data_IF_794953704377
#
_entry.id   IF_794953704377
#
_cell.length_a   1.000
_cell.length_b   1.000
_cell.length_c   1.000
_cell.angle_alpha   90.00
_cell.angle_beta   90.00
_cell.angle_gamma   90.00
#
_symmetry.space_group_name_H-M   'P 1'
#
loop_
_entity.id
_entity.type
_entity.pdbx_description
1 polymer ?
2 water ?
#
# COMPACT_ATOMS: atom_id res chain seq x y z
N UNK A 2 -18.78 6.39 1.18
CA UNK A 2 -17.33 6.44 0.89
C UNK A 2 -16.52 6.75 2.14
N UNK A 3 -15.23 6.40 2.08
CA UNK A 3 -14.30 6.52 3.19
C UNK A 3 -13.21 7.52 2.82
N UNK A 4 -12.46 7.94 3.85
CA UNK A 4 -11.23 8.70 3.71
C UNK A 4 -10.05 7.74 3.54
N UNK A 5 -9.33 7.88 2.43
CA UNK A 5 -8.18 7.04 2.10
C UNK A 5 -6.97 7.91 1.77
N UNK A 6 -5.83 7.64 2.41
CA UNK A 6 -4.56 8.23 2.04
C UNK A 6 -3.74 7.20 1.28
N UNK A 7 -3.20 7.61 0.13
CA UNK A 7 -2.32 6.78 -0.68
C UNK A 7 -0.96 7.46 -0.62
N UNK A 8 0.03 6.78 -0.02
CA UNK A 8 1.29 7.40 0.31
C UNK A 8 2.44 6.56 -0.25
N UNK A 9 3.59 7.22 -0.44
CA UNK A 9 4.82 6.55 -0.82
C UNK A 9 5.09 6.72 -2.30
N UNK A 10 5.52 5.64 -2.95
CA UNK A 10 6.09 5.74 -4.28
C UNK A 10 5.12 6.46 -5.21
N UNK A 11 5.62 7.55 -5.81
CA UNK A 11 5.00 8.17 -6.97
C UNK A 11 5.25 7.25 -8.16
N UNK A 12 4.30 7.24 -9.09
CA UNK A 12 4.37 6.37 -10.24
C UNK A 12 2.97 5.96 -10.68
N UNK A 13 2.92 5.21 -11.78
CA UNK A 13 1.67 4.78 -12.38
C UNK A 13 0.86 3.96 -11.38
N UNK A 14 1.51 3.07 -10.61
CA UNK A 14 0.79 2.17 -9.72
C UNK A 14 -0.01 2.99 -8.70
N UNK A 15 0.68 3.85 -7.95
CA UNK A 15 0.03 4.70 -6.96
C UNK A 15 -1.04 5.62 -7.55
N UNK A 16 -0.78 6.18 -8.74
CA UNK A 16 -1.76 7.03 -9.41
C UNK A 16 -3.00 6.23 -9.81
N UNK A 17 -2.82 5.00 -10.35
CA UNK A 17 -3.96 4.20 -10.77
C UNK A 17 -4.79 3.75 -9.57
N UNK A 18 -4.13 3.39 -8.47
CA UNK A 18 -4.82 3.02 -7.24
C UNK A 18 -5.69 4.18 -6.76
N UNK A 19 -5.06 5.35 -6.66
CA UNK A 19 -5.75 6.55 -6.19
C UNK A 19 -6.97 6.84 -7.06
N UNK A 20 -6.78 6.74 -8.38
CA UNK A 20 -7.81 7.05 -9.37
C UNK A 20 -9.01 6.12 -9.21
N UNK A 21 -8.74 4.81 -9.13
CA UNK A 21 -9.74 3.78 -8.90
C UNK A 21 -10.59 4.08 -7.67
N UNK A 22 -9.94 4.43 -6.55
CA UNK A 22 -10.67 4.56 -5.29
C UNK A 22 -11.50 5.85 -5.27
N UNK A 23 -11.03 6.89 -5.96
CA UNK A 23 -11.86 8.08 -6.18
C UNK A 23 -13.08 7.75 -7.03
N UNK A 24 -12.89 6.94 -8.08
CA UNK A 24 -13.99 6.46 -8.92
C UNK A 24 -15.03 5.69 -8.12
N UNK A 25 -14.61 4.97 -7.06
CA UNK A 25 -15.50 4.19 -6.22
C UNK A 25 -16.18 5.04 -5.14
N UNK A 26 -15.88 6.35 -5.08
CA UNK A 26 -16.60 7.27 -4.22
C UNK A 26 -15.86 7.64 -2.93
N UNK A 27 -14.60 7.20 -2.78
CA UNK A 27 -13.81 7.50 -1.60
C UNK A 27 -13.24 8.91 -1.70
N UNK A 28 -12.89 9.46 -0.53
CA UNK A 28 -12.18 10.72 -0.44
C UNK A 28 -10.69 10.40 -0.32
N UNK A 29 -9.98 10.56 -1.44
CA UNK A 29 -8.62 10.08 -1.59
C UNK A 29 -7.66 11.27 -1.62
N UNK A 30 -6.64 11.21 -0.74
CA UNK A 30 -5.52 12.13 -0.74
C UNK A 30 -4.27 11.33 -1.10
N UNK A 31 -3.50 11.81 -2.09
CA UNK A 31 -2.27 11.16 -2.48
C UNK A 31 -1.08 12.01 -2.03
N UNK A 32 -0.16 11.39 -1.26
CA UNK A 32 1.03 12.06 -0.78
C UNK A 32 2.27 11.30 -1.26
N UNK A 33 3.04 11.93 -2.15
CA UNK A 33 4.28 11.36 -2.65
C UNK A 33 5.34 11.41 -1.55
N UNK A 34 6.00 10.27 -1.28
CA UNK A 34 7.07 10.23 -0.30
C UNK A 34 7.98 9.03 -0.54
N UNK A 35 9.12 9.07 0.17
CA UNK A 35 10.10 8.00 0.18
C UNK A 35 9.48 6.81 0.90
N UNK A 36 9.77 5.60 0.42
CA UNK A 36 9.27 4.39 1.06
C UNK A 36 10.42 3.42 1.28
N UNK A 37 10.22 2.44 2.16
CA UNK A 37 11.12 1.30 2.23
C UNK A 37 11.03 0.50 0.93
N UNK A 38 12.04 -0.35 0.69
CA UNK A 38 12.01 -1.24 -0.46
C UNK A 38 11.32 -2.54 -0.03
N UNK A 39 10.95 -3.45 -0.95
CA UNK A 39 10.21 -4.67 -0.59
C UNK A 39 10.86 -5.53 0.50
N UNK A 40 12.19 -5.69 0.47
CA UNK A 40 12.89 -6.50 1.46
C UNK A 40 12.80 -5.86 2.84
N UNK A 41 12.91 -4.52 2.88
CA UNK A 41 12.78 -3.77 4.12
C UNK A 41 11.37 -3.88 4.68
N UNK A 42 10.37 -3.88 3.80
CA UNK A 42 8.98 -3.99 4.21
C UNK A 42 8.78 -5.35 4.89
N UNK A 43 9.24 -6.43 4.23
CA UNK A 43 9.12 -7.76 4.82
C UNK A 43 9.70 -7.78 6.23
N UNK A 44 10.88 -7.15 6.40
CA UNK A 44 11.64 -7.21 7.64
C UNK A 44 11.08 -6.27 8.71
N UNK A 45 10.04 -5.50 8.37
CA UNK A 45 9.23 -4.79 9.37
C UNK A 45 8.40 -5.77 10.20
N UNK A 46 8.15 -6.97 9.67
CA UNK A 46 7.33 -7.96 10.36
C UNK A 46 6.00 -8.10 9.64
N UNK A 47 5.59 -9.36 9.43
CA UNK A 47 4.33 -9.73 8.81
C UNK A 47 3.51 -10.52 9.84
N UNK A 48 2.21 -10.21 9.93
CA UNK A 48 1.26 -10.98 10.73
C UNK A 48 0.55 -11.96 9.80
N UNK A 49 0.75 -13.27 10.05
CA UNK A 49 0.21 -14.30 9.18
C UNK A 49 -1.30 -14.36 9.37
N UNK A 50 -2.03 -14.41 8.25
CA UNK A 50 -3.48 -14.47 8.29
C UNK A 50 -3.94 -15.63 7.40
N UNK A 51 -4.70 -16.55 8.03
CA UNK A 51 -5.18 -17.77 7.41
C UNK A 51 -6.34 -17.43 6.47
N UNK A 52 -6.37 -18.09 5.31
CA UNK A 52 -7.50 -18.05 4.37
C UNK A 52 -8.06 -19.46 4.18
N UNK A 53 -9.36 -19.64 4.44
CA UNK A 53 -10.02 -20.93 4.33
C UNK A 53 -9.72 -21.56 2.97
N UNK A 54 -9.25 -22.81 2.98
CA UNK A 54 -9.02 -23.58 1.76
C UNK A 54 -7.60 -23.44 1.22
N UNK A 55 -6.78 -22.59 1.85
CA UNK A 55 -5.42 -22.35 1.40
C UNK A 55 -4.43 -22.77 2.48
N UNK A 56 -3.31 -23.36 2.06
CA UNK A 56 -2.17 -23.57 2.94
C UNK A 56 -1.61 -22.20 3.30
N UNK A 57 -1.44 -21.93 4.59
CA UNK A 57 -0.70 -20.78 5.07
C UNK A 57 0.79 -21.13 5.12
N UNK A 58 1.53 -20.72 4.07
CA UNK A 58 2.89 -21.15 3.83
C UNK A 58 3.81 -19.99 4.17
N UNK A 59 4.46 -20.07 5.33
CA UNK A 59 5.23 -18.96 5.87
C UNK A 59 6.33 -18.52 4.91
N UNK A 60 7.07 -19.48 4.34
CA UNK A 60 8.14 -19.14 3.43
C UNK A 60 7.62 -18.47 2.16
N UNK A 61 6.44 -18.91 1.69
CA UNK A 61 5.81 -18.37 0.51
C UNK A 61 5.41 -16.91 0.74
N UNK A 62 4.93 -16.59 1.94
CA UNK A 62 4.60 -15.22 2.28
C UNK A 62 5.86 -14.37 2.30
N UNK A 63 6.92 -14.86 2.96
CA UNK A 63 8.18 -14.14 3.03
C UNK A 63 8.70 -13.82 1.63
N UNK A 64 8.72 -14.84 0.77
CA UNK A 64 9.23 -14.71 -0.59
C UNK A 64 8.41 -13.71 -1.40
N UNK A 65 7.08 -13.76 -1.29
CA UNK A 65 6.20 -12.92 -2.11
C UNK A 65 6.45 -11.43 -1.87
N UNK A 66 6.69 -11.06 -0.60
CA UNK A 66 6.94 -9.67 -0.23
C UNK A 66 8.38 -9.31 -0.61
N UNK A 67 9.34 -10.14 -0.16
CA UNK A 67 10.75 -9.85 -0.38
C UNK A 67 11.12 -9.71 -1.85
N UNK A 68 10.50 -10.50 -2.72
CA UNK A 68 10.90 -10.59 -4.12
C UNK A 68 9.97 -9.78 -5.01
N UNK A 69 9.03 -9.03 -4.41
CA UNK A 69 8.17 -8.16 -5.20
C UNK A 69 8.99 -6.99 -5.74
N UNK A 70 8.55 -6.46 -6.87
CA UNK A 70 9.08 -5.20 -7.38
C UNK A 70 8.37 -4.05 -6.66
N UNK A 71 7.07 -4.22 -6.39
CA UNK A 71 6.30 -3.23 -5.65
C UNK A 71 5.45 -3.93 -4.60
N UNK A 72 5.41 -3.35 -3.39
CA UNK A 72 4.56 -3.82 -2.32
C UNK A 72 3.53 -2.73 -2.04
N UNK A 73 2.26 -3.13 -2.07
CA UNK A 73 1.15 -2.29 -1.66
C UNK A 73 0.73 -2.78 -0.28
N UNK A 74 0.88 -1.95 0.74
CA UNK A 74 0.52 -2.37 2.08
C UNK A 74 -0.74 -1.61 2.49
N UNK A 75 -1.83 -2.35 2.72
CA UNK A 75 -3.14 -1.79 3.03
C UNK A 75 -3.29 -1.84 4.55
N UNK A 76 -3.66 -0.70 5.17
CA UNK A 76 -3.89 -0.66 6.60
C UNK A 76 -5.20 0.06 6.88
N UNK A 77 -6.05 -0.57 7.72
CA UNK A 77 -7.43 -0.14 7.93
C UNK A 77 -8.42 -0.73 6.92
N UNK A 78 -9.71 -0.40 7.13
CA UNK A 78 -10.79 -0.90 6.29
C UNK A 78 -12.11 -0.21 6.57
N UNK B 1 7.07 -10.29 -19.14
CA UNK B 1 7.25 -10.54 -17.68
C UNK B 1 6.90 -9.28 -16.89
N UNK B 2 5.59 -9.05 -16.64
CA UNK B 2 5.11 -7.84 -15.98
C UNK B 2 5.69 -7.64 -14.58
N UNK B 3 5.51 -6.44 -14.02
CA UNK B 3 6.04 -6.12 -12.69
C UNK B 3 5.40 -7.02 -11.64
N UNK B 4 6.20 -7.53 -10.69
CA UNK B 4 5.66 -8.32 -9.59
C UNK B 4 5.19 -7.37 -8.48
N UNK B 5 3.89 -7.40 -8.16
CA UNK B 5 3.30 -6.58 -7.11
C UNK B 5 2.66 -7.49 -6.07
N UNK B 6 3.09 -7.35 -4.80
CA UNK B 6 2.47 -8.01 -3.66
C UNK B 6 1.51 -7.03 -3.00
N UNK B 7 0.23 -7.38 -2.86
CA UNK B 7 -0.67 -6.58 -2.04
C UNK B 7 -0.83 -7.30 -0.71
N UNK B 8 -0.38 -6.66 0.38
CA UNK B 8 -0.45 -7.25 1.71
C UNK B 8 -1.54 -6.53 2.47
N UNK B 9 -2.12 -7.25 3.44
CA UNK B 9 -3.34 -6.83 4.12
C UNK B 9 -4.55 -6.77 3.19
N UNK B 10 -4.62 -7.67 2.20
CA UNK B 10 -5.69 -7.67 1.21
C UNK B 10 -6.93 -8.45 1.67
N UNK B 11 -7.36 -8.24 2.92
CA UNK B 11 -8.52 -8.92 3.49
C UNK B 11 -9.82 -8.14 3.27
N UNK B 12 -9.72 -6.88 2.83
CA UNK B 12 -10.87 -6.00 2.72
C UNK B 12 -11.23 -5.75 1.26
N UNK B 13 -12.39 -5.12 1.05
CA UNK B 13 -12.86 -4.76 -0.28
C UNK B 13 -11.79 -3.94 -1.01
N UNK B 14 -11.18 -2.97 -0.32
CA UNK B 14 -10.24 -2.06 -0.97
C UNK B 14 -9.03 -2.87 -1.45
N UNK B 15 -8.56 -3.83 -0.64
CA UNK B 15 -7.46 -4.68 -1.06
C UNK B 15 -7.81 -5.49 -2.31
N UNK B 16 -9.03 -6.06 -2.33
CA UNK B 16 -9.49 -6.87 -3.45
C UNK B 16 -9.60 -6.01 -4.72
N UNK B 17 -10.10 -4.78 -4.58
CA UNK B 17 -10.26 -3.90 -5.73
C UNK B 17 -8.90 -3.54 -6.32
N UNK B 18 -7.93 -3.25 -5.44
CA UNK B 18 -6.59 -2.91 -5.85
C UNK B 18 -5.97 -4.08 -6.61
N UNK B 19 -6.08 -5.29 -6.04
CA UNK B 19 -5.54 -6.48 -6.67
C UNK B 19 -6.16 -6.69 -8.06
N UNK B 20 -7.48 -6.52 -8.17
CA UNK B 20 -8.19 -6.67 -9.44
C UNK B 20 -7.67 -5.65 -10.44
N UNK B 21 -7.60 -4.37 -10.03
CA UNK B 21 -7.17 -3.29 -10.90
C UNK B 21 -5.79 -3.57 -11.49
N UNK B 22 -4.84 -3.94 -10.62
CA UNK B 22 -3.44 -4.00 -11.02
C UNK B 22 -3.18 -5.18 -11.96
N UNK B 23 -3.96 -6.26 -11.84
CA UNK B 23 -3.89 -7.39 -12.75
C UNK B 23 -4.46 -7.04 -14.13
N UNK B 24 -5.53 -6.23 -14.15
CA UNK B 24 -6.07 -5.64 -15.37
C UNK B 24 -5.03 -4.76 -16.08
N UNK B 25 -4.17 -4.07 -15.31
CA UNK B 25 -3.10 -3.26 -15.89
C UNK B 25 -1.89 -4.10 -16.32
N UNK B 26 -1.99 -5.44 -16.25
CA UNK B 26 -0.97 -6.32 -16.81
C UNK B 26 0.20 -6.58 -15.87
N UNK B 27 0.03 -6.27 -14.57
CA UNK B 27 1.06 -6.57 -13.58
C UNK B 27 0.82 -8.00 -13.08
N UNK B 28 1.90 -8.66 -12.62
CA UNK B 28 1.80 -9.96 -11.97
C UNK B 28 1.59 -9.74 -10.47
N UNK B 29 0.34 -9.93 -10.01
CA UNK B 29 -0.12 -9.54 -8.68
C UNK B 29 -0.25 -10.77 -7.78
N UNK B 30 0.29 -10.68 -6.55
CA UNK B 30 0.07 -11.64 -5.49
C UNK B 30 -0.64 -10.91 -4.34
N UNK B 31 -1.93 -11.20 -4.15
CA UNK B 31 -2.71 -10.64 -3.06
C UNK B 31 -2.63 -11.58 -1.86
N UNK B 32 -2.38 -11.01 -0.69
CA UNK B 32 -1.95 -11.70 0.52
C UNK B 32 -2.81 -11.16 1.65
N UNK B 33 -3.50 -12.04 2.40
CA UNK B 33 -4.23 -11.64 3.59
C UNK B 33 -3.31 -11.16 4.71
N UNK B 34 -2.15 -11.80 4.84
CA UNK B 34 -1.14 -11.45 5.83
C UNK B 34 -0.76 -9.98 5.65
N UNK B 35 -0.52 -9.28 6.76
CA UNK B 35 -0.40 -7.83 6.78
C UNK B 35 0.87 -7.40 7.50
N UNK B 36 1.28 -6.13 7.29
CA UNK B 36 2.40 -5.56 8.00
C UNK B 36 2.11 -5.53 9.49
N UNK B 37 3.12 -5.84 10.31
CA UNK B 37 3.04 -5.63 11.76
C UNK B 37 3.33 -4.17 12.12
N UNK B 38 3.95 -3.42 11.20
CA UNK B 38 4.32 -2.03 11.47
C UNK B 38 3.96 -1.20 10.24
N UNK B 39 2.67 -1.09 9.88
CA UNK B 39 2.28 -0.47 8.61
C UNK B 39 2.76 0.97 8.45
N UNK B 40 2.87 1.73 9.54
CA UNK B 40 3.20 3.14 9.44
C UNK B 40 4.65 3.34 9.02
N UNK B 41 5.50 2.30 9.13
CA UNK B 41 6.92 2.37 8.83
C UNK B 41 7.21 2.02 7.37
N UNK B 42 6.21 1.59 6.60
CA UNK B 42 6.41 1.25 5.20
C UNK B 42 6.82 2.52 4.45
N UNK B 43 6.06 3.61 4.67
CA UNK B 43 6.38 4.93 4.17
C UNK B 43 6.25 5.92 5.32
N UNK B 44 7.26 5.96 6.20
CA UNK B 44 7.18 6.76 7.42
C UNK B 44 7.22 8.24 7.02
N UNK B 45 6.25 9.01 7.50
CA UNK B 45 6.16 10.42 7.16
C UNK B 45 7.08 11.19 8.09
N UNK B 46 8.02 11.89 7.46
CA UNK B 46 8.85 12.88 8.12
C UNK B 46 9.13 13.98 7.11
N UNK B 47 9.57 15.14 7.61
CA UNK B 47 9.86 16.27 6.73
C UNK B 47 10.88 15.88 5.66
N UNK B 48 11.88 15.08 6.01
CA UNK B 48 12.92 14.68 5.06
C UNK B 48 12.40 13.67 4.03
N UNK B 49 11.35 12.89 4.37
CA UNK B 49 10.87 11.78 3.56
C UNK B 49 9.83 12.19 2.52
N UNK B 50 9.01 13.21 2.82
CA UNK B 50 7.94 13.65 1.95
C UNK B 50 8.53 14.41 0.76
N UNK B 51 8.06 14.10 -0.46
CA UNK B 51 8.54 14.79 -1.66
C UNK B 51 7.82 16.12 -1.89
N UNK B 52 6.65 16.28 -1.27
CA UNK B 52 5.90 17.53 -1.37
C UNK B 52 6.64 18.61 -0.58
N UNK B 53 6.83 19.77 -1.21
CA UNK B 53 7.46 20.93 -0.61
C UNK B 53 6.66 21.42 0.59
N UNK B 54 7.30 21.40 1.76
CA UNK B 54 6.71 21.84 3.03
C UNK B 54 6.40 23.33 3.10
N UNK B 55 7.02 24.15 2.23
CA UNK B 55 6.64 25.55 2.10
C UNK B 55 5.30 25.70 1.38
N UNK B 56 4.97 24.75 0.52
CA UNK B 56 3.71 24.79 -0.21
C UNK B 56 2.60 24.13 0.59
N UNK B 57 2.65 22.80 0.74
CA UNK B 57 1.70 22.05 1.54
C UNK B 57 2.46 21.52 2.75
N UNK B 58 2.17 22.08 3.94
CA UNK B 58 3.05 21.91 5.09
C UNK B 58 2.94 20.50 5.67
N UNK B 59 3.94 20.14 6.49
CA UNK B 59 4.02 18.80 7.05
C UNK B 59 2.78 18.49 7.88
N UNK B 60 2.25 19.47 8.63
CA UNK B 60 1.05 19.22 9.42
C UNK B 60 -0.15 18.84 8.56
N UNK B 61 -0.34 19.44 7.37
CA UNK B 61 -1.44 19.05 6.50
C UNK B 61 -1.25 17.63 5.97
N UNK B 62 0.01 17.26 5.67
CA UNK B 62 0.32 15.90 5.23
C UNK B 62 -0.03 14.90 6.33
N UNK B 63 0.49 15.15 7.53
CA UNK B 63 0.27 14.30 8.69
C UNK B 63 -1.22 14.10 8.96
N UNK B 64 -2.00 15.19 8.85
CA UNK B 64 -3.43 15.19 9.14
C UNK B 64 -4.22 14.36 8.12
N UNK B 65 -3.88 14.44 6.83
CA UNK B 65 -4.55 13.65 5.81
C UNK B 65 -4.36 12.15 6.05
N UNK B 66 -3.19 11.75 6.57
CA UNK B 66 -2.97 10.34 6.89
C UNK B 66 -3.65 9.97 8.21
N UNK B 67 -3.56 10.84 9.23
CA UNK B 67 -4.17 10.57 10.53
C UNK B 67 -5.69 10.42 10.46
N UNK B 68 -6.34 11.23 9.62
CA UNK B 68 -7.79 11.26 9.50
C UNK B 68 -8.30 10.24 8.49
N UNK B 69 -7.40 9.52 7.82
CA UNK B 69 -7.81 8.49 6.86
C UNK B 69 -8.34 7.27 7.62
N UNK B 70 -9.37 6.63 7.05
CA UNK B 70 -9.88 5.35 7.51
C UNK B 70 -8.97 4.22 7.04
N UNK B 71 -8.46 4.36 5.81
CA UNK B 71 -7.55 3.40 5.19
C UNK B 71 -6.29 4.15 4.75
N UNK B 72 -5.11 3.58 5.00
CA UNK B 72 -3.87 4.13 4.49
C UNK B 72 -3.24 3.07 3.59
N UNK B 73 -3.08 3.41 2.31
CA UNK B 73 -2.37 2.59 1.34
C UNK B 73 -0.94 3.11 1.24
N UNK B 74 0.05 2.26 1.55
CA UNK B 74 1.46 2.63 1.45
C UNK B 74 2.10 1.87 0.29
N UNK B 75 2.66 2.60 -0.68
CA UNK B 75 3.23 2.01 -1.88
C UNK B 75 4.74 2.04 -1.73
N UNK B 76 5.36 0.85 -1.80
CA UNK B 76 6.78 0.67 -1.57
C UNK B 76 7.42 0.10 -2.83
N UNK B 77 8.40 0.82 -3.41
CA UNK B 77 9.02 0.46 -4.67
C UNK B 77 8.25 1.00 -5.88
N UNK B 78 8.80 0.79 -7.08
CA UNK B 78 8.17 1.26 -8.31
C UNK B 78 8.95 0.85 -9.55
#
# INVERSE_FOLDING_TARGET
SGMKIAVIGATGQVGREIAKLLAEKGHEVTAIASRSKNPEEVAKLGIEAVYVDGEVLDFKSVEEAVKNADVVISVAGG
SGMKIAVIGATGQVGREIAKLLAEKGHEVTAIASRSKNPEEVAKLGIEAVYVDGEVLDFKSVEEAVKNADVVISVAGG
#
